data_IF_417986612948
#
_entry.id   IF_417986612948
#
_cell.length_a   1.000
_cell.length_b   1.000
_cell.length_c   1.000
_cell.angle_alpha   90.00
_cell.angle_beta   90.00
_cell.angle_gamma   90.00
#
_symmetry.space_group_name_H-M   'P 1'
#
loop_
_entity.id
_entity.type
_entity.pdbx_description
1 polymer ?
#
# COMPACT_ATOMS: atom_id res chain seq x y z
N UNK A 1 -6.55 -20.37 42.40
CA UNK A 1 -6.65 -21.56 41.37
C UNK A 1 -5.80 -21.34 40.41
N UNK A 2 -5.25 -22.96 40.10
CA UNK A 2 -4.79 -23.78 40.88
C UNK A 2 -3.34 -24.43 41.36
N UNK A 3 -2.76 -25.25 41.96
CA UNK A 3 -1.98 -25.75 42.43
C UNK A 3 -1.56 -26.43 41.47
N UNK A 4 0.13 -26.30 40.97
CA UNK A 4 0.50 -27.95 40.71
C UNK A 4 1.78 -28.20 41.27
N UNK A 5 1.81 -29.23 42.22
CA UNK A 5 2.84 -30.25 42.49
C UNK A 5 3.55 -31.00 41.91
N UNK A 6 4.29 -30.92 41.55
CA UNK A 6 5.44 -31.46 40.57
C UNK A 6 6.02 -32.96 41.61
N UNK A 7 5.71 -34.07 42.18
CA UNK A 7 6.98 -35.00 42.87
C UNK A 7 7.03 -36.21 41.51
N UNK A 8 8.57 -35.93 41.57
CA UNK A 8 9.01 -37.18 40.35
C UNK A 8 9.22 -38.23 41.85
N UNK A 9 8.91 -39.68 41.00
CA UNK A 9 9.45 -40.83 41.67
C UNK A 9 10.04 -41.72 40.68
N UNK A 10 10.76 -42.73 40.64
CA UNK A 10 11.75 -43.09 39.58
C UNK A 10 11.59 -44.53 39.32
N UNK A 11 11.19 -44.70 38.00
CA UNK A 11 11.37 -45.97 37.54
C UNK A 11 11.23 -46.58 36.15
N UNK A 12 11.73 -46.60 34.95
CA UNK A 12 11.55 -47.94 34.40
C UNK A 12 10.63 -47.49 33.18
N UNK A 13 11.20 -47.38 32.02
CA UNK A 13 11.00 -47.89 30.88
C UNK A 13 10.02 -47.53 29.60
N UNK A 14 9.65 -45.98 29.69
CA UNK A 14 9.81 -45.62 27.78
C UNK A 14 8.46 -46.23 26.88
N UNK A 15 7.64 -45.14 27.22
CA UNK A 15 6.30 -45.22 26.20
C UNK A 15 5.71 -43.60 26.48
N UNK A 16 6.26 -42.97 25.73
CA UNK A 16 5.73 -41.79 25.21
C UNK A 16 4.66 -41.65 24.13
N UNK A 17 2.95 -41.36 24.42
CA UNK A 17 2.06 -41.91 23.74
C UNK A 17 1.94 -40.05 23.26
N UNK A 18 1.95 -39.78 22.44
CA UNK A 18 1.22 -38.41 22.14
C UNK A 18 0.23 -38.46 20.68
N UNK A 19 -1.29 -37.91 21.22
CA UNK A 19 -2.29 -38.22 20.70
C UNK A 19 -2.66 -36.63 20.31
N UNK A 20 -2.51 -36.23 19.00
CA UNK A 20 -3.10 -35.23 18.85
C UNK A 20 -4.49 -35.77 17.79
N UNK A 21 -5.67 -34.88 18.16
CA UNK A 21 -6.65 -34.98 17.20
C UNK A 21 -7.30 -33.68 16.27
N UNK A 22 -6.47 -34.09 14.78
CA UNK A 22 -7.37 -33.13 13.56
C UNK A 22 -7.37 -34.52 12.15
N UNK A 23 -8.61 -34.65 12.18
CA UNK A 23 -8.79 -34.78 10.97
C UNK A 23 -8.22 -36.29 10.44
N UNK A 24 -9.38 -37.36 10.37
CA UNK A 24 -9.51 -38.93 9.46
C UNK A 24 -8.25 -39.17 8.55
N UNK A 25 -7.24 -39.84 8.94
CA UNK A 25 -6.50 -41.11 8.27
C UNK A 25 -5.13 -41.04 9.56
N UNK A 26 -5.46 -42.05 9.85
CA UNK A 26 -4.27 -42.86 10.80
C UNK A 26 -3.58 -43.71 9.89
N UNK A 27 -2.10 -43.18 10.08
CA UNK A 27 -0.57 -44.29 9.29
C UNK A 27 -0.38 -44.56 10.48
N UNK A 28 0.01 -45.88 11.01
CA UNK A 28 0.69 -46.83 11.56
C UNK A 28 2.34 -47.19 11.38
N UNK A 29 3.26 -46.74 12.28
CA UNK A 29 4.66 -46.72 11.87
C UNK A 29 5.24 -47.88 12.52
N UNK A 30 4.78 -49.04 12.51
CA UNK A 30 5.71 -50.04 13.37
C UNK A 30 7.13 -49.96 13.56
N UNK A 31 7.93 -49.55 14.39
CA UNK A 31 9.34 -49.39 14.45
C UNK A 31 9.99 -51.09 15.11
N UNK A 32 10.25 -51.79 14.40
CA UNK A 32 10.15 -53.12 14.60
C UNK A 32 12.31 -52.88 14.99
N UNK A 33 11.87 -53.43 16.76
CA UNK A 33 13.25 -53.38 18.09
C UNK A 33 14.57 -53.86 17.58
N UNK A 34 15.60 -52.92 17.38
CA UNK A 34 16.48 -54.24 16.52
C UNK A 34 17.12 -54.48 17.93
N UNK A 35 17.57 -55.78 18.12
CA UNK A 35 18.59 -56.26 19.17
C UNK A 35 19.73 -55.55 19.47
N UNK A 36 19.86 -55.12 21.02
CA UNK A 36 21.75 -54.72 20.77
C UNK A 36 22.11 -55.96 21.39
N UNK A 37 23.55 -56.25 21.10
CA UNK A 37 24.44 -57.11 21.37
C UNK A 37 25.16 -56.07 23.12
N UNK A 38 25.62 -57.61 23.62
CA UNK A 38 26.36 -56.65 24.86
C UNK A 38 27.72 -56.05 24.84
N UNK A 39 27.76 -54.95 25.50
CA UNK A 39 28.98 -54.35 24.88
C UNK A 39 30.29 -55.49 25.86
N UNK A 40 31.57 -54.77 25.22
CA UNK A 40 32.53 -55.47 25.68
C UNK A 40 33.22 -54.70 26.89
N UNK A 41 34.34 -55.16 27.57
CA UNK A 41 34.65 -54.53 28.48
C UNK A 41 35.85 -53.27 28.26
N UNK A 42 35.39 -52.24 28.77
CA UNK A 42 36.32 -51.07 28.80
C UNK A 42 37.55 -51.64 29.68
N UNK A 43 38.71 -51.54 28.68
CA UNK A 43 39.92 -51.42 29.17
C UNK A 43 40.58 -50.17 29.70
N UNK A 44 40.97 -49.46 31.08
CA UNK A 44 41.50 -48.25 31.62
C UNK A 44 43.15 -48.09 30.92
N UNK A 45 42.85 -47.15 29.94
CA UNK A 45 44.36 -46.70 29.60
C UNK A 45 43.95 -46.49 27.31
N UNK A 46 42.58 -46.44 27.34
CA UNK A 46 42.61 -45.92 25.48
C UNK A 46 41.91 -44.44 25.85
N UNK A 47 42.23 -43.04 25.75
CA UNK A 47 41.48 -42.13 25.78
C UNK A 47 41.82 -41.69 24.33
N UNK A 48 39.92 -41.78 23.50
CA UNK A 48 40.22 -41.93 21.95
C UNK A 48 39.91 -40.01 22.01
N UNK A 49 41.25 -39.86 21.33
CA UNK A 49 40.95 -38.11 20.45
C UNK A 49 40.24 -38.20 19.47
N UNK A 50 39.43 -37.39 19.79
CA UNK A 50 38.04 -36.74 19.47
C UNK A 50 38.15 -35.78 18.50
N UNK A 51 38.62 -35.97 17.63
CA UNK A 51 38.79 -34.47 16.48
C UNK A 51 37.35 -34.10 15.96
N UNK A 52 37.25 -32.88 16.67
CA UNK A 52 36.04 -32.08 15.92
C UNK A 52 36.36 -31.71 14.93
N UNK A 53 35.39 -31.89 14.04
CA UNK A 53 35.55 -31.37 12.24
C UNK A 53 35.48 -29.87 12.34
N UNK A 54 36.38 -29.30 12.04
CA UNK A 54 36.34 -27.64 11.66
C UNK A 54 35.22 -27.14 10.70
N UNK A 55 34.11 -26.73 12.09
CA UNK A 55 33.18 -25.64 11.04
C UNK A 55 33.79 -25.08 10.27
N UNK A 56 33.34 -24.88 9.05
CA UNK A 56 33.84 -24.51 7.37
C UNK A 56 32.82 -23.58 8.22
N UNK A 57 33.42 -22.28 7.98
CA UNK A 57 32.96 -20.99 8.23
C UNK A 57 31.72 -20.32 7.14
N UNK A 58 30.74 -20.11 7.75
CA UNK A 58 29.40 -19.70 7.04
C UNK A 58 29.97 -18.40 5.59
N UNK A 59 29.84 -18.74 4.27
CA UNK A 59 30.36 -17.91 4.00
C UNK A 59 30.17 -16.34 4.19
N UNK A 60 31.17 -15.40 4.15
CA UNK A 60 30.56 -14.11 4.49
C UNK A 60 29.60 -13.44 3.90
N UNK A 61 28.14 -13.35 4.40
CA UNK A 61 26.88 -12.71 3.75
C UNK A 61 27.64 -11.68 2.54
N UNK A 62 26.94 -11.49 1.07
CA UNK A 62 27.60 -10.60 0.00
C UNK A 62 27.47 -9.26 1.00
N UNK A 63 28.72 -8.39 0.10
CA UNK A 63 28.64 -7.25 0.45
C UNK A 63 27.61 -6.12 -0.41
N UNK A 64 27.17 -5.17 1.11
CA UNK A 64 25.71 -4.51 0.32
C UNK A 64 25.94 -3.81 -0.78
N UNK A 65 24.66 -4.02 -1.59
CA UNK A 65 24.92 -3.42 -2.74
C UNK A 65 25.57 -2.09 -2.96
N UNK A 66 26.32 -1.67 -3.27
CA UNK A 66 26.70 -0.19 -3.42
C UNK A 66 25.59 0.57 -3.71
N UNK A 67 25.72 2.15 -3.33
CA UNK A 67 24.95 2.96 -3.31
C UNK A 67 25.53 4.46 -4.24
N UNK A 68 24.90 4.62 -5.18
CA UNK A 68 25.71 5.79 -5.55
C UNK A 68 24.78 7.53 -5.38
N UNK A 69 25.06 8.45 -5.32
CA UNK A 69 24.74 9.41 -5.26
C UNK A 69 24.46 10.32 -6.03
N UNK A 70 23.95 10.91 -7.12
CA UNK A 70 23.60 12.26 -7.82
C UNK A 70 23.23 13.16 -7.44
N UNK A 71 23.25 14.47 -7.59
CA UNK A 71 22.54 15.83 -7.92
C UNK A 71 23.07 16.40 -9.15
N UNK A 72 21.39 17.24 -9.28
CA UNK A 72 21.55 18.15 -10.39
C UNK A 72 20.75 19.53 -10.01
N UNK A 73 21.06 20.66 -10.58
CA UNK A 73 20.21 22.44 -10.01
C UNK A 73 19.12 22.09 -10.76
N UNK A 74 17.77 22.26 -10.38
CA UNK A 74 17.07 22.98 -11.33
C UNK A 74 17.24 24.13 -11.94
N UNK A 75 17.29 24.27 -13.19
CA UNK A 75 17.30 25.44 -14.20
C UNK A 75 16.00 26.10 -14.15
N UNK A 76 15.02 25.34 -14.93
CA UNK A 76 14.15 25.40 -15.95
C UNK A 76 12.55 24.77 -14.75
N UNK A 77 12.52 23.73 -14.52
CA UNK A 77 11.82 22.79 -14.13
C UNK A 77 12.33 21.88 -13.66
N UNK A 78 11.77 21.51 -12.61
CA UNK A 78 12.10 19.63 -11.42
C UNK A 78 12.46 18.90 -12.64
N UNK A 79 11.46 18.41 -13.44
CA UNK A 79 11.47 17.57 -14.81
C UNK A 79 12.66 17.59 -15.42
N UNK A 80 13.21 18.71 -15.57
CA UNK A 80 14.56 18.87 -16.55
C UNK A 80 15.61 17.79 -16.14
N UNK A 81 15.33 18.85 -14.38
CA UNK A 81 16.58 18.48 -13.41
C UNK A 81 16.69 16.98 -13.55
N UNK A 82 15.57 16.04 -13.10
CA UNK A 82 15.12 15.24 -12.89
C UNK A 82 16.43 14.11 -14.31
N UNK A 83 15.51 14.49 -15.60
CA UNK A 83 15.92 14.05 -16.65
C UNK A 83 17.59 14.31 -16.41
N UNK A 84 18.28 14.70 -15.98
CA UNK A 84 19.78 14.93 -16.17
C UNK A 84 20.67 13.54 -15.18
N UNK A 85 19.55 13.90 -14.33
CA UNK A 85 19.93 12.51 -13.60
C UNK A 85 19.49 11.26 -13.85
N UNK A 86 18.97 11.02 -15.27
CA UNK A 86 18.99 9.71 -15.67
C UNK A 86 17.67 8.79 -15.00
N UNK A 87 16.54 10.05 -14.42
CA UNK A 87 15.15 9.54 -13.70
C UNK A 87 14.50 9.58 -15.46
N UNK A 88 13.14 8.45 -15.74
CA UNK A 88 12.76 8.44 -16.71
C UNK A 88 11.35 8.82 -16.71
N UNK A 89 10.24 9.57 -17.80
CA UNK A 89 9.50 10.22 -17.90
C UNK A 89 7.92 9.91 -16.49
N UNK A 90 8.04 8.68 -16.69
CA UNK A 90 7.27 7.77 -15.83
C UNK A 90 7.08 7.94 -14.22
N UNK A 91 8.45 7.87 -14.32
CA UNK A 91 9.33 7.97 -13.13
C UNK A 91 9.20 9.46 -12.28
N UNK A 92 9.15 10.52 -13.48
CA UNK A 92 9.33 11.76 -13.16
C UNK A 92 7.91 12.35 -13.09
N UNK A 93 7.10 11.77 -13.35
CA UNK A 93 5.48 12.10 -13.19
C UNK A 93 5.27 11.34 -11.95
N UNK A 94 5.64 10.43 -11.83
CA UNK A 94 5.54 10.12 -10.23
C UNK A 94 5.57 10.76 -9.15
N UNK A 95 7.11 10.79 -9.01
CA UNK A 95 7.45 11.87 -8.55
C UNK A 95 6.89 13.17 -8.02
N UNK A 96 6.75 13.45 -9.17
CA UNK A 96 5.78 14.94 -9.41
C UNK A 96 4.60 14.52 -8.58
N UNK A 97 4.00 14.02 -8.31
CA UNK A 97 3.08 12.97 -7.60
C UNK A 97 3.08 12.91 -6.56
N UNK A 98 4.29 12.11 -6.24
CA UNK A 98 4.58 12.37 -4.78
C UNK A 98 5.24 13.59 -4.07
N UNK A 99 5.42 14.45 -4.32
CA UNK A 99 5.72 15.83 -3.97
C UNK A 99 4.95 16.94 -3.71
N UNK A 100 4.31 17.01 -4.34
CA UNK A 100 2.58 17.61 -4.72
C UNK A 100 2.33 17.47 -3.56
N UNK A 101 2.18 16.90 -2.45
CA UNK A 101 1.25 17.05 -1.05
C UNK A 101 2.53 17.83 -0.13
N UNK A 102 3.73 18.09 -0.30
CA UNK A 102 4.46 19.04 0.38
C UNK A 102 5.36 20.23 -0.32
N UNK A 103 4.86 20.05 -1.62
CA UNK A 103 5.85 21.28 -2.77
C UNK A 103 4.79 21.73 -3.73
N UNK A 104 4.15 22.96 -3.91
CA UNK A 104 3.89 23.22 -5.30
C UNK A 104 4.74 23.52 -6.06
N UNK A 105 4.66 22.48 -7.04
CA UNK A 105 6.05 22.71 -8.21
C UNK A 105 5.90 23.38 -9.19
N UNK A 106 4.79 24.76 -9.44
CA UNK A 106 4.95 25.75 -9.96
C UNK A 106 4.82 26.94 -9.34
N UNK A 107 4.54 26.73 -7.72
CA UNK A 107 4.99 28.33 -6.59
C UNK A 107 6.25 28.26 -6.03
N UNK A 108 6.97 26.94 -5.59
CA UNK A 108 7.82 26.85 -4.76
C UNK A 108 9.42 26.47 -5.48
N UNK A 109 9.11 25.77 -6.72
CA UNK A 109 10.66 25.60 -7.36
C UNK A 109 10.66 26.55 -7.66
N UNK A 110 12.25 27.15 -7.89
CA UNK A 110 13.12 27.87 -8.84
C UNK A 110 14.52 27.31 -8.65
N UNK A 111 15.21 28.19 -9.97
CA UNK A 111 16.06 28.38 -10.57
C UNK A 111 17.53 28.29 -9.49
N UNK A 112 18.17 27.16 -9.27
CA UNK A 112 19.12 26.98 -8.47
C UNK A 112 18.65 26.22 -7.02
N UNK A 113 17.61 25.60 -7.07
CA UNK A 113 16.85 24.35 -6.41
C UNK A 113 17.65 23.30 -6.70
N UNK A 114 17.81 22.61 -5.38
CA UNK A 114 18.95 21.28 -6.11
C UNK A 114 17.75 19.72 -5.65
N UNK A 115 18.00 18.88 -6.65
CA UNK A 115 17.81 17.70 -6.84
C UNK A 115 18.67 16.56 -6.63
N UNK A 116 18.64 15.51 -5.43
CA UNK A 116 19.88 14.78 -5.18
C UNK A 116 18.73 13.42 -4.89
N UNK A 117 19.76 12.34 -5.84
CA UNK A 117 19.08 10.95 -5.74
C UNK A 117 20.20 10.20 -5.26
N UNK A 118 19.37 8.86 -4.50
CA UNK A 118 20.33 7.60 -4.76
C UNK A 118 20.04 6.21 -5.43
N UNK A 119 20.84 5.95 -6.25
CA UNK A 119 20.43 4.59 -6.88
C UNK A 119 21.04 3.74 -6.32
N UNK A 120 20.68 2.44 -6.50
CA UNK A 120 20.99 0.79 -6.16
C UNK A 120 21.94 0.11 -7.14
N UNK A 121 23.60 -0.03 -7.26
CA UNK A 121 23.85 -0.80 -8.25
C UNK A 121 24.13 -2.22 -7.93
N UNK A 122 23.66 -2.84 -9.19
CA UNK A 122 23.88 -4.53 -9.16
C UNK A 122 25.02 -4.97 -9.14
N UNK A 123 25.36 -6.20 -8.19
CA UNK A 123 26.66 -6.38 -8.39
C UNK A 123 27.01 -6.60 -9.92
N UNK A 124 28.07 -6.49 -10.79
CA UNK A 124 28.33 -6.78 -12.22
C UNK A 124 27.76 -6.41 -13.39
N UNK A 125 26.77 -5.40 -12.91
CA UNK A 125 26.66 -4.39 -14.07
C UNK A 125 26.22 -3.44 -14.09
N UNK A 126 25.77 -2.42 -14.95
CA UNK A 126 24.95 -1.48 -14.93
C UNK A 126 24.03 -0.93 -14.22
N UNK A 127 24.01 -0.31 -14.07
CA UNK A 127 22.90 0.21 -12.66
C UNK A 127 21.29 0.29 -13.15
N UNK A 128 20.40 -0.21 -12.81
CA UNK A 128 19.25 -0.34 -12.79
C UNK A 128 18.70 1.15 -12.96
N UNK A 129 19.38 1.83 -13.73
CA UNK A 129 18.92 3.52 -14.63
C UNK A 129 17.19 2.89 -14.58
N UNK A 130 16.77 3.87 -13.70
CA UNK A 130 15.28 4.23 -14.04
C UNK A 130 14.51 4.22 -12.44
N UNK A 131 14.85 3.97 -11.46
CA UNK A 131 14.19 4.09 -10.45
C UNK A 131 15.32 3.94 -9.25
N UNK A 132 15.12 5.49 -8.49
CA UNK A 132 15.71 5.85 -7.72
C UNK A 132 15.01 5.02 -6.26
N UNK A 133 15.97 4.67 -5.22
CA UNK A 133 15.92 4.06 -4.05
C UNK A 133 15.36 5.49 -2.53
N UNK A 134 15.90 6.92 -2.92
CA UNK A 134 15.63 8.03 -2.69
C UNK A 134 16.03 9.41 -3.40
N UNK A 135 14.79 9.93 -3.39
CA UNK A 135 15.15 11.34 -4.02
C UNK A 135 15.01 12.69 -2.65
N UNK A 136 15.68 13.38 -3.25
CA UNK A 136 15.68 14.70 -2.26
C UNK A 136 15.30 15.80 -3.03
N UNK A 137 14.32 17.17 -2.81
CA UNK A 137 14.09 18.15 -3.67
C UNK A 137 14.78 19.03 -2.20
N UNK A 138 15.42 19.86 -2.62
CA UNK A 138 15.69 21.07 -1.76
C UNK A 138 15.56 22.37 -2.52
N UNK A 139 14.30 22.98 -1.85
CA UNK A 139 13.80 24.22 -2.39
C UNK A 139 14.32 25.63 -1.20
N UNK A 140 15.03 26.34 -1.38
CA UNK A 140 15.46 27.31 -0.77
C UNK A 140 15.89 26.71 0.69
N UNK A 141 15.60 26.85 2.06
CA UNK A 141 15.85 26.61 3.12
C UNK A 141 15.24 25.09 3.50
N UNK A 142 14.26 24.85 2.77
CA UNK A 142 13.45 23.19 2.80
C UNK A 142 14.06 22.46 2.22
N UNK A 143 13.97 21.10 2.78
CA UNK A 143 14.42 19.54 2.35
C UNK A 143 13.47 19.02 2.45
N UNK A 144 12.91 17.69 1.12
CA UNK A 144 11.53 17.44 0.89
C UNK A 144 12.11 15.98 0.55
N UNK A 145 12.10 14.92 1.17
CA UNK A 145 12.85 13.54 0.98
C UNK A 145 12.05 12.60 0.78
N UNK A 146 11.38 11.75 -0.26
CA UNK A 146 10.63 10.73 -0.43
C UNK A 146 11.58 9.25 -0.90
N UNK A 147 10.91 8.40 -0.52
CA UNK A 147 11.88 7.31 -0.65
C UNK A 147 11.18 6.14 -1.17
N UNK A 148 11.49 4.58 -2.12
CA UNK A 148 11.42 3.98 -2.85
C UNK A 148 10.97 2.79 -1.53
N UNK A 149 9.90 2.31 -1.60
CA UNK A 149 8.88 1.06 -0.62
C UNK A 149 8.60 -0.10 -1.82
N UNK A 150 8.87 -0.87 -2.24
CA UNK A 150 8.39 -2.11 -2.65
C UNK A 150 7.67 -2.82 -1.76
N UNK A 151 6.51 -2.79 -2.44
CA UNK A 151 5.09 -3.58 -1.22
C UNK A 151 5.19 -5.62 -1.74
N UNK A 152 4.72 -6.77 -0.46
CA UNK A 152 4.95 -7.78 -1.15
C UNK A 152 4.53 -8.03 -2.64
N UNK A 153 3.74 -7.43 -3.14
CA UNK A 153 3.75 -7.69 -4.90
C UNK A 153 4.93 -7.24 -5.28
N UNK A 154 6.04 -6.44 -5.36
CA UNK A 154 6.92 -5.65 -5.63
C UNK A 154 6.52 -4.69 -6.61
N UNK A 155 5.24 -4.17 -6.10
CA UNK A 155 4.77 -2.75 -7.04
C UNK A 155 5.56 -1.57 -6.43
N UNK A 156 6.05 -0.94 -7.16
CA UNK A 156 7.10 0.32 -6.57
C UNK A 156 6.17 1.41 -5.74
N UNK A 157 6.36 2.09 -4.83
CA UNK A 157 5.43 3.08 -3.77
C UNK A 157 6.63 4.08 -3.50
N UNK A 158 6.05 5.63 -3.25
CA UNK A 158 6.90 6.63 -2.56
C UNK A 158 6.10 7.05 -0.96
N UNK A 159 7.35 6.91 0.02
CA UNK A 159 6.83 7.32 1.26
C UNK A 159 7.81 8.37 1.81
N UNK A 160 7.18 9.16 2.74
CA UNK A 160 7.83 10.05 3.52
C UNK A 160 8.82 9.21 4.55
N UNK A 161 9.46 10.30 4.95
CA UNK A 161 10.50 9.12 6.04
C UNK A 161 10.13 8.73 7.18
N UNK A 162 9.10 9.15 7.54
CA UNK A 162 8.06 8.24 9.07
C UNK A 162 7.22 7.28 7.94
N UNK A 163 7.14 6.32 6.81
CA UNK A 163 6.54 5.54 6.21
C UNK A 163 4.80 6.26 6.17
N UNK A 164 4.64 7.38 6.12
CA UNK A 164 3.82 7.67 5.33
C UNK A 164 3.62 8.24 3.80
N UNK A 165 2.57 7.31 3.24
CA UNK A 165 2.77 7.68 1.47
C UNK A 165 2.48 8.79 1.20
N UNK A 166 3.14 9.26 -0.10
CA UNK A 166 3.12 10.15 -1.08
C UNK A 166 2.07 10.11 -1.55
N UNK A 167 1.08 9.64 -2.14
CA UNK A 167 0.32 9.92 -3.15
C UNK A 167 -0.93 9.93 -1.75
N UNK A 168 -2.37 10.85 -2.36
CA UNK A 168 -3.76 10.67 -1.53
C UNK A 168 -4.03 9.58 -1.62
N UNK A 169 -4.81 9.25 -0.58
CA UNK A 169 -5.52 7.50 -0.25
C UNK A 169 -6.72 7.84 -1.18
N UNK A 170 -7.41 8.70 -1.25
CA UNK A 170 -8.73 9.35 -2.17
C UNK A 170 -8.13 10.24 -2.98
N UNK A 171 -8.62 10.07 -4.11
CA UNK A 171 -9.12 11.17 -5.42
C UNK A 171 -10.53 11.57 -4.99
N UNK A 172 -10.00 13.25 -5.18
CA UNK A 172 -11.13 13.90 -4.88
C UNK A 172 -12.34 14.17 -5.97
N UNK A 173 -12.42 13.70 -7.35
CA UNK A 173 -12.49 13.78 -8.17
C UNK A 173 -12.69 12.10 -8.84
N UNK A 174 -13.58 11.18 -9.15
CA UNK A 174 -13.61 9.76 -9.36
C UNK A 174 -14.06 9.87 -11.11
N UNK A 175 -13.92 11.28 -11.90
CA UNK A 175 -14.64 11.43 -13.09
C UNK A 175 -13.91 12.15 -13.93
N UNK A 176 -13.80 11.98 -14.78
CA UNK A 176 -13.08 13.52 -15.94
C UNK A 176 -14.83 14.08 -16.11
N UNK A 177 -14.89 15.01 -15.91
CA UNK A 177 -16.11 16.08 -15.73
C UNK A 177 -15.95 17.36 -16.47
N UNK A 178 -16.88 18.02 -17.03
CA UNK A 178 -17.24 19.22 -17.87
C UNK A 178 -16.86 20.24 -16.77
N UNK A 179 -18.25 20.13 -15.87
CA UNK A 179 -18.30 20.96 -15.21
C UNK A 179 -19.31 20.75 -12.95
N UNK A 180 -18.96 20.65 -12.03
CA UNK A 180 -20.26 20.55 -11.18
C UNK A 180 -21.33 21.34 -11.42
N UNK A 181 -22.37 20.03 -11.84
CA UNK A 181 -23.52 20.21 -12.09
C UNK A 181 -25.10 20.81 -10.80
N UNK A 182 -24.10 20.58 -9.44
CA UNK A 182 -25.06 20.61 -8.41
C UNK A 182 -23.79 20.37 -7.32
N UNK A 183 -23.79 21.28 -6.63
CA UNK A 183 -23.07 21.07 -5.16
C UNK A 183 -23.77 20.60 -3.97
N UNK A 184 -23.00 19.94 -3.14
CA UNK A 184 -23.51 19.35 -1.91
C UNK A 184 -24.30 20.26 -1.06
N UNK A 185 -25.45 20.00 -1.19
CA UNK A 185 -26.41 20.91 0.11
C UNK A 185 -27.21 20.26 1.04
N UNK A 186 -27.47 20.51 2.60
CA UNK A 186 -28.40 20.34 3.34
C UNK A 186 -29.63 20.54 2.84
N UNK A 187 -30.09 21.77 2.28
CA UNK A 187 -31.02 22.39 1.92
C UNK A 187 -31.57 23.00 0.28
N UNK A 188 -31.69 21.69 -0.81
CA UNK A 188 -31.80 22.10 -2.18
C UNK A 188 -33.38 22.03 -2.74
N UNK A 189 -33.91 22.55 -3.34
CA UNK A 189 -35.46 22.29 -3.63
C UNK A 189 -34.94 21.30 -5.08
N UNK A 190 -35.18 19.95 -4.62
CA UNK A 190 -35.01 18.59 -6.14
C UNK A 190 -36.09 19.29 -7.14
N UNK A 191 -35.37 19.50 -8.15
CA UNK A 191 -36.17 19.48 -9.84
C UNK A 191 -36.73 18.36 -10.19
N UNK A 192 -36.60 16.80 -9.61
CA UNK A 192 -37.22 15.86 -10.09
C UNK A 192 -38.38 15.94 -9.23
N UNK A 193 -38.12 15.74 -8.00
CA UNK A 193 -39.55 15.57 -6.71
C UNK A 193 -40.08 16.98 -6.37
N UNK A 194 -39.64 17.78 -6.92
CA UNK A 194 -40.37 19.13 -6.07
C UNK A 194 -40.51 19.39 -4.98
N UNK A 195 -39.91 19.18 -4.06
CA UNK A 195 -39.25 18.79 -2.61
C UNK A 195 -37.96 19.70 -2.43
N UNK A 196 -37.95 20.34 -0.83
CA UNK A 196 -36.86 20.69 -0.38
C UNK A 196 -36.31 19.32 0.03
N UNK A 197 -35.14 19.08 -0.04
CA UNK A 197 -34.21 17.77 0.22
C UNK A 197 -32.45 17.99 0.46
N UNK A 198 -32.02 17.23 1.32
CA UNK A 198 -30.81 17.45 1.08
C UNK A 198 -29.99 16.68 -0.09
N UNK A 199 -28.97 17.33 -0.52
CA UNK A 199 -28.10 16.58 -2.15
C UNK A 199 -27.05 15.97 -1.37
N UNK A 200 -27.04 14.88 -1.12
CA UNK A 200 -25.92 14.44 0.03
C UNK A 200 -24.84 13.78 -0.49
N UNK A 201 -24.55 14.48 -1.73
CA UNK A 201 -23.47 14.46 -2.39
C UNK A 201 -22.98 15.68 -3.65
N UNK A 202 -22.18 15.31 -5.06
CA UNK A 202 -22.17 16.39 -5.78
C UNK A 202 -22.27 15.64 -7.51
N UNK A 203 -23.41 16.53 -8.35
CA UNK A 203 -23.30 16.08 -9.22
C UNK A 203 -22.30 16.48 -10.14
N UNK A 204 -21.79 15.59 -10.90
CA UNK A 204 -19.99 15.95 -11.57
C UNK A 204 -20.92 15.46 -13.29
N UNK A 205 -21.19 16.63 -13.94
CA UNK A 205 -21.47 16.28 -15.13
C UNK A 205 -21.01 15.62 -16.32
N UNK A 206 -21.00 14.82 -16.55
CA UNK A 206 -20.30 13.92 -17.82
C UNK A 206 -20.89 13.22 -18.97
N UNK A 207 -20.42 12.87 -20.17
CA UNK A 207 -21.05 12.76 -21.07
C UNK A 207 -21.61 11.25 -20.96
N UNK A 208 -22.44 10.32 -21.34
CA UNK A 208 -22.95 9.26 -20.77
C UNK A 208 -21.53 8.20 -21.59
N UNK A 209 -21.71 7.13 -20.73
CA UNK A 209 -20.07 6.39 -20.62
C UNK A 209 -18.63 6.36 -20.43
N UNK A 210 -18.72 7.86 -19.91
CA UNK A 210 -17.40 8.26 -18.95
C UNK A 210 -16.99 7.50 -17.94
N UNK A 211 -15.80 6.74 -18.21
CA UNK A 211 -15.40 5.59 -16.87
C UNK A 211 -15.19 6.63 -15.54
N UNK A 212 -15.47 5.79 -14.60
CA UNK A 212 -16.22 5.92 -13.55
C UNK A 212 -15.47 5.18 -12.45
N UNK A 213 -14.07 5.93 -11.90
CA UNK A 213 -12.99 5.55 -11.06
C UNK A 213 -13.63 5.47 -9.28
N UNK A 214 -12.63 4.29 -8.88
CA UNK A 214 -13.03 4.16 -7.05
C UNK A 214 -11.99 5.61 -6.89
N UNK A 215 -12.77 6.41 -6.23
CA UNK A 215 -11.85 7.63 -5.05
C UNK A 215 -10.70 7.00 -4.53
N UNK A 216 -11.01 6.04 -3.41
CA UNK A 216 -10.21 5.36 -2.50
C UNK A 216 -10.08 3.79 -2.69
N UNK A 217 -8.97 2.90 -2.47
CA UNK A 217 -9.21 1.72 -2.55
C UNK A 217 -10.66 1.28 -1.51
N UNK A 218 -10.95 0.25 -1.26
CA UNK A 218 -11.92 -0.54 -0.46
C UNK A 218 -12.59 -1.35 -0.93
N UNK A 219 -13.45 -1.67 -0.34
CA UNK A 219 -14.61 -2.96 -0.64
C UNK A 219 -16.17 -2.92 -0.82
N UNK A 220 -16.54 -3.62 -2.17
CA UNK A 220 -17.85 -3.05 -2.28
C UNK A 220 -18.75 -3.66 -1.37
N UNK A 221 -18.94 -2.47 -1.09
CA UNK A 221 -20.56 -2.86 0.22
C UNK A 221 -21.68 -3.15 -0.68
N UNK A 222 -22.16 -2.50 -1.57
CA UNK A 222 -23.26 -2.56 -2.64
C UNK A 222 -23.01 -1.97 -4.31
N UNK A 223 -23.10 -3.00 -4.68
CA UNK A 223 -23.50 -3.03 -6.87
C UNK A 223 -24.80 -3.48 -7.10
N UNK A 224 -25.37 -2.64 -7.88
CA UNK A 224 -26.87 -2.53 -7.87
C UNK A 224 -28.05 -1.24 -8.26
N UNK A 225 -28.85 -1.66 -8.08
CA UNK A 225 -29.95 -0.52 -8.01
C UNK A 225 -30.73 -0.48 -7.01
N UNK A 226 -30.84 0.79 -6.85
CA UNK A 226 -31.64 1.66 -5.52
C UNK A 226 -32.71 2.33 -6.07
N UNK A 227 -33.55 2.63 -5.61
CA UNK A 227 -34.37 3.65 -5.80
C UNK A 227 -33.48 4.95 -5.96
N UNK A 228 -34.42 5.81 -6.69
CA UNK A 228 -33.04 7.74 -6.36
C UNK A 228 -32.18 7.34 -7.27
N UNK A 229 -31.29 6.50 -6.70
CA UNK A 229 -29.80 6.72 -7.37
C UNK A 229 -29.65 5.87 -8.72
N UNK A 230 -30.72 5.07 -8.84
CA UNK A 230 -30.38 3.92 -10.22
C UNK A 230 -29.30 2.80 -10.32
N UNK A 231 -28.51 2.96 -10.91
CA UNK A 231 -26.99 1.95 -10.60
C UNK A 231 -26.35 2.49 -10.36
N UNK A 232 -25.92 2.08 -8.88
CA UNK A 232 -25.28 2.36 -7.68
C UNK A 232 -24.19 1.62 -7.27
N UNK A 233 -23.16 1.99 -7.30
CA UNK A 233 -21.82 1.42 -6.54
C UNK A 233 -21.80 1.87 -4.86
N UNK A 234 -21.61 1.00 -4.34
CA UNK A 234 -20.84 1.71 -2.65
C UNK A 234 -19.01 1.44 -2.27
N UNK A 235 -18.89 1.77 -2.20
CA UNK A 235 -17.28 1.29 -1.36
C UNK A 235 -17.52 1.16 0.05
N UNK A 236 -17.09 0.66 0.93
CA UNK A 236 -16.69 0.81 2.02
C UNK A 236 -14.56 1.13 2.06
N UNK A 237 -14.51 2.53 2.62
CA UNK A 237 -13.27 2.41 2.30
C UNK A 237 -12.41 2.43 3.52
N UNK A 238 -11.25 2.69 3.56
CA UNK A 238 -10.34 2.37 5.23
C UNK A 238 -11.40 3.51 6.26
N UNK A 239 -11.74 2.97 7.49
CA UNK A 239 -12.60 3.81 8.65
C UNK A 239 -12.09 5.54 8.57
N UNK A 240 -12.75 6.27 8.76
CA UNK A 240 -14.64 6.14 8.67
C UNK A 240 -15.31 6.12 7.39
N UNK A 241 -14.07 6.02 6.10
CA UNK A 241 -14.97 6.58 5.44
C UNK A 241 -15.49 5.82 4.30
N UNK A 242 -16.72 6.21 3.83
CA UNK A 242 -17.41 5.18 2.60
C UNK A 242 -17.82 6.12 1.30
N UNK A 243 -17.68 5.68 -0.01
CA UNK A 243 -18.17 6.51 -1.14
C UNK A 243 -19.41 5.53 -2.14
N UNK A 244 -20.11 6.97 -2.43
CA UNK A 244 -20.75 6.36 -3.24
C UNK A 244 -21.15 6.81 -4.90
N UNK A 245 -21.20 5.88 -5.40
CA UNK A 245 -21.15 6.36 -7.35
C UNK A 245 -22.97 6.07 -8.19
N UNK A 246 -23.74 7.21 -8.09
CA UNK A 246 -25.48 6.64 -8.61
C UNK A 246 -24.98 6.73 -9.78
N UNK A 247 -26.17 6.98 -10.57
CA UNK A 247 -26.80 7.39 -12.14
C UNK A 247 -26.08 6.61 -13.24
N UNK A 248 -24.96 5.62 -12.52
CA UNK A 248 -24.45 4.73 -13.59
C UNK A 248 -25.15 4.21 -14.65
N UNK A 249 -24.67 4.41 -15.92
CA UNK A 249 -25.33 3.66 -16.95
C UNK A 249 -24.65 2.03 -17.16
N UNK A 250 -23.66 1.36 -16.41
CA UNK A 250 -23.38 0.65 -16.21
C UNK A 250 -22.40 0.10 -15.17
N UNK A 251 -21.83 -0.99 -14.93
CA UNK A 251 -20.97 -1.41 -13.86
C UNK A 251 -19.75 -1.65 -14.72
N UNK A 252 -18.61 -1.80 -14.30
CA UNK A 252 -17.65 -2.46 -14.55
C UNK A 252 -17.31 -3.59 -14.78
N UNK A 253 -17.04 -4.78 -15.53
CA UNK A 253 -17.26 -6.46 -15.68
C UNK A 253 -16.24 -6.86 -14.54
N UNK A 254 -17.21 -7.64 -13.95
CA UNK A 254 -16.50 -8.51 -12.85
C UNK A 254 -17.01 -7.99 -11.78
N UNK A 255 -17.60 -6.80 -11.85
CA UNK A 255 -17.60 -6.14 -10.04
C UNK A 255 -18.83 -6.56 -9.33
N UNK A 256 -18.90 -7.30 -8.22
CA UNK A 256 -19.44 -7.73 -7.37
C UNK A 256 -19.63 -7.32 -5.96
N UNK A 257 -20.21 -7.42 -4.95
CA UNK A 257 -20.16 -7.14 -3.81
C UNK A 257 -18.99 -8.32 -3.09
N UNK A 258 -18.75 -7.25 -2.20
CA UNK A 258 -17.73 -8.03 -1.48
C UNK A 258 -15.78 -8.24 -2.24
N UNK A 259 -16.05 -7.65 -3.52
CA UNK A 259 -14.96 -7.37 -3.79
C UNK A 259 -14.13 -6.06 -3.87
N UNK A 260 -13.14 -6.84 -3.40
CA UNK A 260 -12.06 -5.50 -3.52
C UNK A 260 -11.41 -4.23 -4.72
N UNK A 261 -11.81 -3.41 -4.67
CA UNK A 261 -11.20 -2.50 -5.20
C UNK A 261 -9.64 -1.68 -5.31
N UNK A 262 -8.95 -1.03 -5.83
CA UNK A 262 -7.94 -0.19 -6.11
C UNK A 262 -8.67 1.08 -6.31
N UNK A 263 -7.44 1.94 -5.37
CA UNK A 263 -8.00 3.74 -6.49
C UNK A 263 -7.17 3.45 -7.26
N UNK A 264 -8.46 4.59 -8.58
CA UNK A 264 -8.57 4.72 -10.09
C UNK A 264 -9.01 3.58 -10.46
N UNK A 265 -9.20 2.14 -10.23
CA UNK A 265 -9.61 1.31 -10.43
C UNK A 265 -10.98 1.45 -11.01
N UNK A 266 -11.22 1.22 -12.19
CA UNK A 266 -13.00 1.53 -12.92
C UNK A 266 -14.02 0.52 -12.34
N UNK A 267 -14.98 1.18 -12.20
CA UNK A 267 -15.94 0.03 -10.76
C UNK A 267 -17.40 0.66 -12.03
N UNK A 268 -17.66 2.05 -12.84
CA UNK A 268 -18.25 1.60 -13.49
C UNK A 268 -18.66 3.10 -14.47
N UNK A 269 -19.55 3.26 -15.20
CA UNK A 269 -19.57 4.08 -16.05
C UNK A 269 -20.94 5.19 -16.07
N UNK A 270 -20.41 5.67 -16.18
CA UNK A 270 -21.53 7.48 -16.50
C UNK A 270 -22.58 7.42 -17.26
N UNK A 271 -23.60 7.72 -16.24
CA UNK A 271 -25.20 7.47 -16.95
C UNK A 271 -26.37 8.37 -16.54
N UNK A 272 -27.59 7.96 -17.02
CA UNK A 272 -28.63 8.94 -16.59
C UNK A 272 -30.08 8.04 -15.81
N UNK A 273 -29.37 6.91 -14.98
CA UNK A 273 -30.15 5.71 -14.68
C UNK A 273 -30.84 6.38 -12.88
N UNK A 274 -32.23 6.51 -12.84
CA UNK A 274 -32.67 6.76 -11.60
C UNK A 274 -33.39 7.95 -11.80
N UNK A 275 -33.36 8.80 -10.40
CA UNK A 275 -33.51 10.25 -10.39
C UNK A 275 -32.49 11.19 -10.74
N UNK A 276 -32.21 11.38 -12.48
CA UNK A 276 -31.48 11.95 -13.16
C UNK A 276 -32.20 13.01 -14.13
N UNK A 277 -31.71 14.11 -13.94
CA UNK A 277 -32.40 15.15 -15.17
C UNK A 277 -31.59 15.06 -16.46
N UNK A 278 -30.42 14.84 -16.59
CA UNK A 278 -29.25 14.46 -17.16
C UNK A 278 -28.10 13.62 -17.00
N UNK A 279 -27.05 13.53 -18.43
CA UNK A 279 -25.87 12.51 -17.73
C UNK A 279 -24.92 13.07 -17.05
N UNK A 280 -24.86 12.88 -15.59
CA UNK A 280 -23.92 13.14 -14.93
C UNK A 280 -23.41 11.89 -13.85
N UNK A 281 -22.29 11.97 -13.05
CA UNK A 281 -22.06 10.97 -11.87
C UNK A 281 -22.69 11.98 -10.60
N UNK A 282 -23.78 11.32 -10.05
CA UNK A 282 -23.46 11.72 -8.41
C UNK A 282 -22.88 10.66 -7.52
N UNK A 283 -21.70 11.82 -6.98
CA UNK A 283 -21.48 11.17 -6.02
C UNK A 283 -20.61 11.59 -4.84
N UNK A 284 -20.91 10.90 -3.51
CA UNK A 284 -20.73 10.92 -2.25
C UNK A 284 -19.49 10.44 -1.32
N UNK A 285 -18.92 11.24 -0.63
CA UNK A 285 -18.46 11.06 0.48
C UNK A 285 -19.27 11.29 1.60
N UNK A 286 -18.70 9.66 2.43
CA UNK A 286 -19.64 9.82 3.66
C UNK A 286 -18.03 9.12 4.81
N UNK A 287 -18.46 9.90 6.06
CA UNK A 287 -17.72 10.27 7.11
C UNK A 287 -18.55 9.22 8.55
N UNK A 288 -18.36 8.25 9.10
CA UNK A 288 -19.37 7.45 10.15
C UNK A 288 -20.74 7.35 9.35
N UNK A 289 -20.77 6.89 8.30
CA UNK A 289 -22.28 7.03 7.37
C UNK A 289 -22.89 8.55 7.57
N UNK A 290 -22.39 9.26 7.62
CA UNK A 290 -22.89 10.91 7.47
C UNK A 290 -22.38 11.50 6.13
N UNK A 291 -23.36 11.70 5.40
CA UNK A 291 -23.07 12.47 3.95
C UNK A 291 -22.27 13.71 4.50
N UNK A 292 -20.91 13.95 3.82
CA UNK A 292 -20.07 14.86 3.60
C UNK A 292 -19.79 15.37 2.56
N UNK A 293 -19.91 17.13 2.41
CA UNK A 293 -19.51 17.83 1.23
C UNK A 293 -17.72 17.03 0.62
N UNK A 294 -17.94 16.43 -0.42
CA UNK A 294 -17.00 15.32 -1.31
C UNK A 294 -15.63 16.33 -1.62
N UNK A 295 -16.35 17.97 -1.62
CA UNK A 295 -15.09 18.67 -2.56
C UNK A 295 -14.41 19.60 -1.56
N UNK A 296 -15.13 19.64 -0.32
CA UNK A 296 -14.54 20.70 0.85
C UNK A 296 -13.99 19.51 3.03
N UNK A 297 -14.37 18.31 2.22
CA UNK A 297 -14.76 17.24 3.09
C UNK A 297 -13.15 17.02 3.37
N UNK A 298 -12.34 16.92 4.35
CA UNK A 298 -10.92 16.22 4.69
C UNK A 298 -11.16 14.98 4.69
N UNK A 299 -10.21 14.99 3.53
CA UNK A 299 -9.26 13.43 3.11
C UNK A 299 -8.39 12.88 3.56
N UNK A 300 -8.14 11.48 4.20
CA UNK A 300 -6.91 11.16 4.65
C UNK A 300 -5.91 10.60 3.59
N UNK A 301 -4.51 11.22 4.11
CA UNK A 301 -3.51 10.59 3.07
C UNK A 301 -3.42 9.43 3.28
N UNK A 302 -2.59 8.64 2.33
CA UNK A 302 -2.65 7.46 2.20
C UNK A 302 -2.32 6.54 3.32
N UNK A 303 -2.63 5.20 2.34
CA UNK A 303 -2.14 4.45 3.72
C UNK A 303 -0.83 4.21 4.31
N UNK A 304 -0.74 4.49 5.54
CA UNK A 304 1.03 4.53 6.15
C UNK A 304 1.37 3.25 6.25
N UNK A 305 2.84 3.39 5.84
CA UNK A 305 3.37 1.15 6.26
C UNK A 305 3.00 1.41 7.82
N UNK A 306 2.81 -0.14 7.96
CA UNK A 306 2.25 -0.63 9.41
C UNK A 306 3.40 -1.55 10.17
N UNK A 307 3.46 -1.92 11.69
CA UNK A 307 4.01 -2.69 11.84
C UNK A 307 5.50 -2.68 11.91
N UNK A 308 5.43 -3.72 11.53
CA UNK A 308 7.39 -4.09 11.29
C UNK A 308 7.72 -3.65 10.13
N UNK A 309 6.70 -3.31 8.66
CA UNK A 309 7.14 -2.84 7.71
C UNK A 309 7.66 -1.24 8.01
N UNK A 310 6.22 -0.46 8.63
CA UNK A 310 6.95 0.90 9.20
C UNK A 310 8.48 0.97 9.91
N UNK A 311 8.57 -0.11 10.81
CA UNK A 311 10.11 0.14 11.77
C UNK A 311 11.56 -0.15 10.76
N UNK A 312 11.14 -0.90 9.44
CA UNK A 312 12.72 -1.44 8.81
C UNK A 312 12.91 -0.09 7.87
N UNK A 313 11.31 0.05 7.21
CA UNK A 313 11.59 1.09 6.43
C UNK A 313 12.30 2.38 7.36
N UNK A 314 11.65 2.56 8.26
CA UNK A 314 12.09 4.04 8.93
C UNK A 314 13.53 4.11 8.82
N UNK A 315 14.15 2.81 9.35
CA UNK A 315 15.68 2.50 9.63
C UNK A 315 16.21 2.54 8.58
N UNK A 316 15.65 2.23 7.52
CA UNK A 316 16.40 2.32 5.85
C UNK A 316 16.06 3.46 5.59
N UNK A 317 15.03 4.40 5.58
CA UNK A 317 14.97 5.60 5.60
C UNK A 317 15.76 6.63 5.99
N UNK A 318 15.83 6.41 7.02
CA UNK A 318 16.90 7.37 7.81
C UNK A 318 18.21 7.51 7.55
N UNK A 319 18.90 5.95 6.64
CA UNK A 319 19.84 5.65 6.45
C UNK A 319 20.05 6.68 5.33
N UNK A 320 19.48 6.13 3.83
CA UNK A 320 19.40 7.19 2.74
C UNK A 320 18.93 8.83 2.56
N UNK A 321 18.41 9.15 3.91
CA UNK A 321 18.17 10.47 4.09
C UNK A 321 19.25 11.38 4.23
N UNK A 322 20.48 10.61 5.71
CA UNK A 322 21.70 10.68 5.50
C UNK A 322 22.59 10.82 4.45
N UNK A 323 22.49 10.08 3.88
CA UNK A 323 23.55 9.53 2.23
C UNK A 323 23.21 11.02 0.79
N UNK A 324 21.39 11.69 1.52
CA UNK A 324 21.35 12.66 0.78
C UNK A 324 21.93 13.94 1.18
N UNK A 325 22.46 13.90 2.00
CA UNK A 325 22.98 15.01 3.35
C UNK A 325 24.23 15.57 2.86
N UNK A 326 25.18 14.36 2.43
CA UNK A 326 26.58 14.40 2.02
C UNK A 326 26.90 14.68 0.54
#
# INVERSE_FOLDING_TARGET
MPSLSSTALPGKAGRLLFTCAIGSLSTIVICNTLHRPPAPPVGKDDTPTVTLPQRNARPAPPPAPARTTQSATVDETFSDAAQTLGIDDSTIATLTEAFASTVDMRRDIRKGDTLSVIYERPQGGAAAHDEPLAVRLTTGASSHDVFLYRDPAGEPRWYSKDGESTKPAFSRYPVAFTRVSSDFSLRRFDPVVHRWQSHDGVDLAAPIGTPVHAAAQGTVKFVGRQTGYGKVVMLENPPPYSTVYAHLSRFAKGLRNGATVRRGQVIGYVGETGWATGPHLHYEVRVDDVAMDPLTVELPGDDPLQGEARRRFAKEAQALSAELSS
#
